data_IF_836612734924
#
_entry.id   IF_836612734924
#
_cell.length_a   1.000
_cell.length_b   1.000
_cell.length_c   1.000
_cell.angle_alpha   90.00
_cell.angle_beta   90.00
_cell.angle_gamma   90.00
#
_symmetry.space_group_name_H-M   'P 1'
#
loop_
_entity.id
_entity.type
_entity.pdbx_description
1 polymer ?
#
# COMPACT_ATOMS: atom_id res chain seq x y z
N UNK A 1 -31.83 -11.15 -5.48
CA UNK A 1 -31.55 -12.03 -7.04
C UNK A 1 -29.82 -12.49 -6.50
N UNK A 2 -29.86 -13.91 -6.55
CA UNK A 2 -28.67 -13.89 -5.50
C UNK A 2 -27.16 -13.58 -6.29
N UNK A 3 -27.22 -13.09 -7.41
CA UNK A 3 -25.65 -12.80 -7.90
C UNK A 3 -25.45 -10.94 -7.81
N UNK A 4 -26.65 -10.44 -7.47
CA UNK A 4 -26.78 -8.96 -6.94
C UNK A 4 -26.46 -8.88 -5.78
N UNK A 5 -27.47 -9.64 -4.63
CA UNK A 5 -26.77 -9.43 -3.55
C UNK A 5 -25.61 -9.90 -2.98
N UNK A 6 -24.89 -11.06 -3.42
CA UNK A 6 -23.36 -11.05 -3.19
C UNK A 6 -22.81 -9.84 -3.88
N UNK A 7 -22.88 -8.93 -4.74
CA UNK A 7 -22.14 -8.23 -5.50
C UNK A 7 -22.38 -6.52 -4.40
N UNK A 8 -23.50 -6.91 -3.86
CA UNK A 8 -23.34 -5.50 -2.33
C UNK A 8 -22.84 -6.22 -1.10
N UNK A 9 -22.95 -7.18 -0.71
CA UNK A 9 -22.42 -7.62 0.05
C UNK A 9 -20.48 -7.43 0.23
N UNK A 10 -19.62 -8.17 -1.59
CA UNK A 10 -18.74 -7.76 -1.31
C UNK A 10 -18.13 -6.32 -1.28
N UNK A 11 -19.31 -5.09 -2.02
CA UNK A 11 -18.90 -3.67 -2.20
C UNK A 11 -18.69 -3.65 -0.70
N UNK A 12 -19.78 -3.70 0.28
CA UNK A 12 -19.82 -3.31 2.08
C UNK A 12 -18.74 -3.78 2.24
N UNK A 13 -17.75 -4.95 2.16
CA UNK A 13 -16.22 -4.77 2.80
C UNK A 13 -15.40 -3.47 2.56
N UNK A 14 -15.77 -2.83 1.34
CA UNK A 14 -14.80 -1.43 1.30
C UNK A 14 -14.67 -0.62 2.14
N UNK A 15 -13.76 -0.19 3.15
CA UNK A 15 -14.05 0.33 4.13
C UNK A 15 -14.78 1.83 3.74
N UNK A 16 -15.47 2.68 5.07
CA UNK A 16 -16.14 4.08 4.02
C UNK A 16 -17.54 3.84 2.92
N UNK A 17 -17.87 1.95 2.79
CA UNK A 17 -18.79 1.76 1.63
C UNK A 17 -19.68 1.22 2.57
N UNK A 18 -20.75 2.28 2.98
CA UNK A 18 -22.30 1.46 3.56
C UNK A 18 -23.45 0.88 2.91
N UNK A 19 -24.71 0.69 3.22
CA UNK A 19 -25.41 -0.68 2.96
C UNK A 19 -26.05 0.10 0.89
N UNK A 20 -26.49 1.57 1.74
CA UNK A 20 -26.98 2.36 0.54
C UNK A 20 -26.04 2.57 -0.98
N UNK A 21 -24.69 2.69 -0.34
CA UNK A 21 -23.21 3.00 -1.38
C UNK A 21 -23.41 1.97 -2.33
N UNK A 22 -23.31 0.45 -1.22
CA UNK A 22 -22.73 -1.03 -2.06
C UNK A 22 -24.34 -1.22 -3.02
N UNK A 23 -25.67 -1.07 -2.38
CA UNK A 23 -26.37 -1.17 -3.62
C UNK A 23 -26.50 0.09 -4.62
N UNK A 24 -26.14 1.07 -4.85
CA UNK A 24 -25.78 1.86 -5.73
C UNK A 24 -24.60 1.38 -6.80
N UNK A 25 -23.73 0.94 -6.16
CA UNK A 25 -22.54 0.29 -7.40
C UNK A 25 -22.69 -0.53 -7.73
N UNK A 26 -23.43 -1.79 -6.82
CA UNK A 26 -24.20 -2.98 -7.41
C UNK A 26 -25.04 -3.03 -8.95
N UNK A 27 -26.10 -1.85 -8.48
CA UNK A 27 -27.27 -1.43 -9.66
C UNK A 27 -26.22 -0.31 -10.65
N UNK A 28 -25.01 0.25 -10.48
CA UNK A 28 -24.38 0.68 -11.74
C UNK A 28 -23.68 -0.62 -12.32
N UNK A 29 -23.26 -1.42 -11.58
CA UNK A 29 -22.80 -2.55 -12.56
C UNK A 29 -23.72 -3.04 -13.78
N UNK A 30 -24.75 -3.16 -13.23
CA UNK A 30 -26.31 -3.99 -13.74
C UNK A 30 -26.04 -2.98 -15.32
N UNK A 31 -26.36 -1.71 -14.74
CA UNK A 31 -26.41 -0.75 -15.81
C UNK A 31 -25.77 -0.50 -17.18
N UNK A 32 -24.23 -1.00 -16.65
CA UNK A 32 -22.97 -0.29 -16.99
C UNK A 32 -23.03 -1.72 -18.49
N UNK A 33 -22.36 -1.16 -19.81
CA UNK A 33 -21.64 -2.26 -20.54
C UNK A 33 -20.94 -3.32 -20.32
N UNK A 34 -21.11 -4.16 -21.01
CA UNK A 34 -20.38 -5.59 -20.20
C UNK A 34 -18.63 -5.34 -20.11
N UNK A 35 -18.55 -4.43 -21.44
CA UNK A 35 -16.70 -4.32 -21.85
C UNK A 35 -16.28 -3.51 -20.88
N UNK A 36 -16.96 -2.48 -20.01
CA UNK A 36 -16.55 -1.29 -19.03
C UNK A 36 -16.15 -2.20 -17.98
N UNK A 37 -17.74 -3.41 -17.48
CA UNK A 37 -17.49 -3.90 -16.21
C UNK A 37 -16.19 -5.14 -16.24
N UNK A 38 -15.48 -5.65 -17.50
CA UNK A 38 -14.44 -6.58 -17.37
C UNK A 38 -13.00 -5.67 -17.40
N UNK A 39 -13.73 -4.37 -18.11
CA UNK A 39 -12.05 -3.90 -17.83
C UNK A 39 -12.05 -3.43 -16.42
N UNK A 40 -13.03 -2.98 -15.64
CA UNK A 40 -12.92 -2.70 -13.99
C UNK A 40 -12.11 -4.16 -13.40
N UNK A 41 -13.09 -5.54 -13.84
CA UNK A 41 -12.82 -6.67 -13.12
C UNK A 41 -11.62 -7.00 -13.46
N UNK A 42 -10.50 -7.27 -15.06
CA UNK A 42 -9.28 -7.46 -15.06
C UNK A 42 -8.10 -6.04 -14.63
N UNK A 43 -8.78 -4.60 -14.11
CA UNK A 43 -7.56 -3.85 -13.72
C UNK A 43 -7.55 -4.44 -12.13
N UNK A 44 -8.71 -4.81 -11.46
CA UNK A 44 -8.96 -5.23 -9.69
C UNK A 44 -8.15 -6.50 -9.92
N UNK A 45 -7.87 -7.64 -11.00
CA UNK A 45 -7.37 -8.50 -10.77
C UNK A 45 -5.81 -8.38 -11.16
N UNK A 46 -5.36 -7.28 -12.34
CA UNK A 46 -4.12 -7.00 -12.01
C UNK A 46 -3.63 -6.08 -10.90
N UNK A 47 -3.98 -5.20 -10.23
CA UNK A 47 -3.67 -4.74 -8.96
C UNK A 47 -3.66 -5.97 -7.81
N UNK A 48 -4.31 -6.59 -7.86
CA UNK A 48 -4.32 -8.26 -6.87
C UNK A 48 -2.87 -8.87 -6.73
N UNK A 49 -2.55 -9.00 -8.14
CA UNK A 49 -1.69 -9.82 -8.91
C UNK A 49 -0.15 -9.58 -8.67
N UNK A 50 -0.30 -8.25 -9.41
CA UNK A 50 0.83 -6.90 -9.53
C UNK A 50 1.58 -6.42 -8.85
N UNK A 51 0.42 -5.93 -7.37
CA UNK A 51 1.24 -5.09 -6.39
C UNK A 51 1.83 -6.05 -5.38
N UNK A 52 2.54 -6.11 -5.39
CA UNK A 52 3.98 -6.37 -3.90
C UNK A 52 4.15 -5.63 -3.03
N UNK A 53 4.82 -6.04 -2.54
CA UNK A 53 6.05 -5.14 -1.16
C UNK A 53 7.13 -5.21 -2.16
N UNK A 54 8.25 -3.45 -2.62
CA UNK A 54 9.32 -3.22 -2.56
C UNK A 54 10.23 -4.17 -1.32
N UNK A 55 10.86 -5.06 -1.44
CA UNK A 55 11.91 -5.98 -1.28
C UNK A 55 12.93 -4.72 -0.17
N UNK A 56 13.01 -3.61 -0.62
CA UNK A 56 13.88 -2.73 0.09
C UNK A 56 13.15 -2.04 1.42
N UNK A 57 12.28 -1.51 0.98
CA UNK A 57 11.12 -0.21 1.84
C UNK A 57 10.21 -0.58 2.17
N UNK A 58 9.57 -2.12 1.56
CA UNK A 58 8.38 -2.62 2.01
C UNK A 58 7.03 -1.56 1.45
N UNK A 59 7.15 -0.45 0.79
CA UNK A 59 6.10 0.01 0.22
C UNK A 59 5.60 -0.52 -1.01
N UNK A 60 4.55 -0.05 -1.55
CA UNK A 60 4.06 -0.80 -2.82
C UNK A 60 4.62 -0.58 -4.11
N UNK A 61 4.88 -1.70 -4.41
CA UNK A 61 5.89 -1.99 -5.89
C UNK A 61 4.88 -2.64 -6.42
N UNK A 62 5.20 -2.74 -8.58
CA UNK A 62 4.80 -3.55 -9.53
C UNK A 62 6.32 -3.75 -9.76
N UNK A 63 6.22 -4.71 -9.22
CA UNK A 63 7.98 -5.42 -9.24
C UNK A 63 8.88 -5.24 -7.95
N UNK A 64 10.13 -5.84 -8.22
CA UNK A 64 10.79 -6.20 -6.96
C UNK A 64 11.43 -4.74 -6.28
N UNK A 65 11.52 -3.89 -6.82
CA UNK A 65 11.64 -2.32 -6.65
C UNK A 65 9.95 -1.56 -6.29
N UNK A 66 10.09 -0.14 -5.79
CA UNK A 66 9.50 1.06 -6.13
C UNK A 66 9.67 1.50 -6.58
N UNK A 67 9.25 2.72 -7.71
CA UNK A 67 9.76 3.89 -8.01
C UNK A 67 10.54 4.53 -7.40
N UNK A 68 10.75 4.59 -5.76
CA UNK A 68 11.67 5.43 -4.72
C UNK A 68 12.96 4.90 -4.98
N UNK A 69 12.64 3.10 -4.75
CA UNK A 69 13.69 2.61 -4.56
C UNK A 69 14.49 2.62 -5.42
N UNK A 70 14.10 2.28 -6.82
CA UNK A 70 14.76 2.31 -8.16
C UNK A 70 15.57 3.80 -8.51
N UNK A 71 15.06 4.83 -8.38
CA UNK A 71 15.45 6.07 -8.21
C UNK A 71 16.99 6.40 -8.01
N UNK A 72 18.16 6.35 -9.05
CA UNK A 72 19.64 6.69 -8.66
C UNK A 72 19.63 8.35 -7.80
N UNK A 73 18.62 9.61 -8.05
CA UNK A 73 19.15 10.69 -7.77
C UNK A 73 18.66 10.62 -6.38
N UNK A 74 17.62 10.19 -6.08
CA UNK A 74 17.07 9.77 -4.18
C UNK A 74 18.40 9.77 -3.27
N UNK A 75 18.86 10.08 -2.36
CA UNK A 75 19.89 9.96 -0.78
C UNK A 75 19.38 8.67 -0.59
N UNK A 76 20.18 7.64 -0.46
CA UNK A 76 19.74 6.16 -0.03
C UNK A 76 20.71 6.03 1.63
N UNK A 77 21.11 7.05 1.73
CA UNK A 77 21.53 7.68 3.03
C UNK A 77 20.90 7.63 4.15
N UNK A 78 19.66 8.49 3.94
CA UNK A 78 18.39 8.87 4.99
C UNK A 78 17.42 8.32 4.18
N UNK A 79 17.17 7.55 5.54
CA UNK A 79 15.74 6.96 5.63
C UNK A 79 14.77 7.55 6.28
N UNK A 80 13.18 7.16 5.95
CA UNK A 80 12.58 8.08 6.39
C UNK A 80 11.39 6.98 6.55
N UNK A 81 11.23 6.54 8.37
CA UNK A 81 10.36 5.13 8.77
C UNK A 81 8.78 5.96 8.78
N UNK A 82 8.27 5.28 8.30
CA UNK A 82 6.38 5.59 8.10
C UNK A 82 5.78 5.12 8.44
N UNK A 83 4.53 4.81 8.68
CA UNK A 83 3.65 3.75 9.23
C UNK A 83 2.82 3.17 8.50
N UNK A 84 2.53 3.62 7.75
CA UNK A 84 1.36 3.15 6.35
C UNK A 84 2.62 3.66 5.33
N UNK A 85 1.93 3.49 3.63
CA UNK A 85 2.46 3.58 2.82
C UNK A 85 1.47 5.37 2.33
N UNK A 86 0.09 5.44 3.07
CA UNK A 86 -0.65 7.48 2.88
C UNK A 86 0.63 8.20 3.17
N UNK A 87 1.51 7.72 4.24
CA UNK A 87 2.24 8.59 4.78
C UNK A 87 3.46 9.18 3.87
N UNK A 88 4.01 8.17 3.21
CA UNK A 88 4.33 8.19 1.89
C UNK A 88 3.58 9.05 0.79
N UNK A 89 3.18 8.65 0.81
CA UNK A 89 2.29 9.55 -0.46
C UNK A 89 1.94 11.11 -0.26
N UNK A 90 1.91 11.11 1.23
CA UNK A 90 1.66 12.56 1.59
C UNK A 90 2.99 13.63 1.61
N UNK A 91 4.10 12.94 1.73
CA UNK A 91 5.80 13.46 1.89
C UNK A 91 6.36 13.55 0.96
N UNK A 92 5.71 13.30 -0.38
CA UNK A 92 6.33 13.08 -1.68
C UNK A 92 5.62 14.53 -2.22
N UNK A 93 4.30 14.25 -1.84
CA UNK A 93 3.24 15.55 -2.51
C UNK A 93 3.99 17.04 -2.07
N UNK A 94 4.21 16.73 -1.00
CA UNK A 94 5.01 18.41 -0.87
C UNK A 94 6.52 18.11 -0.76
N UNK A 95 7.23 17.26 -1.83
CA UNK A 95 8.80 17.67 -2.78
C UNK A 95 9.54 18.39 -1.59
N UNK A 96 9.70 18.25 -0.65
CA UNK A 96 10.63 18.60 0.51
C UNK A 96 11.75 17.51 0.81
N UNK A 97 11.41 16.50 0.58
CA UNK A 97 12.76 15.33 1.15
C UNK A 97 13.08 14.42 -0.12
N UNK A 98 14.40 14.38 -0.30
CA UNK A 98 15.03 13.61 -1.44
C UNK A 98 15.57 11.98 -0.80
N UNK A 99 15.11 12.05 0.57
CA UNK A 99 15.69 10.73 0.95
C UNK A 99 14.75 8.91 0.36
N UNK A 100 14.88 8.19 1.07
CA UNK A 100 14.42 7.15 0.70
C UNK A 100 13.40 6.84 2.01
N UNK A 101 12.12 5.83 2.14
CA UNK A 101 11.34 5.40 3.19
C UNK A 101 11.41 4.17 3.67
N UNK A 102 10.94 4.11 4.32
CA UNK A 102 10.76 2.15 5.32
C UNK A 102 9.23 2.19 5.45
N UNK A 103 8.53 1.69 5.09
CA UNK A 103 6.89 1.30 5.72
C UNK A 103 6.65 0.21 6.48
N UNK A 104 6.88 0.30 7.78
CA UNK A 104 5.98 -0.35 8.93
C UNK A 104 4.87 -1.09 8.85
N UNK A 105 4.16 -0.69 7.81
CA UNK A 105 2.74 -1.24 7.88
C UNK A 105 1.76 -1.21 9.33
N UNK A 106 1.81 -0.40 10.27
CA UNK A 106 1.27 -0.55 11.35
C UNK A 106 1.55 0.86 12.49
N UNK A 107 1.51 0.63 13.24
CA UNK A 107 2.17 0.96 15.05
C UNK A 107 1.99 -0.12 16.04
N UNK A 108 2.97 0.01 16.71
CA UNK A 108 2.72 -0.79 18.15
C UNK A 108 1.38 -0.24 19.02
N UNK A 109 0.67 -1.09 19.34
CA UNK A 109 -0.66 -1.15 19.87
C UNK A 109 -0.62 -2.49 20.63
N UNK A 110 -0.16 -1.94 22.32
CA UNK A 110 -0.44 -2.88 22.87
C UNK A 110 -1.85 -3.19 22.98
N UNK A 111 -2.64 -2.68 22.97
CA UNK A 111 -4.62 -2.64 23.37
C UNK A 111 -4.69 -3.71 21.94
N UNK A 112 -4.16 -3.30 20.68
CA UNK A 112 -4.27 -3.98 19.89
C UNK A 112 -3.90 -5.14 19.94
N UNK A 113 -2.87 -5.57 20.66
CA UNK A 113 -2.13 -6.96 20.05
C UNK A 113 -1.02 -7.27 19.09
N UNK A 114 -1.03 -5.72 19.32
CA UNK A 114 0.00 -5.54 18.02
C UNK A 114 1.75 -5.34 18.63
N UNK A 115 2.01 -6.01 18.52
CA UNK A 115 3.75 -6.15 18.83
C UNK A 115 4.92 -5.46 17.51
N UNK A 116 5.94 -5.70 17.47
CA UNK A 116 7.27 -5.41 16.78
C UNK A 116 7.28 -6.45 15.57
N UNK A 117 6.31 -7.32 16.11
CA UNK A 117 6.77 -9.05 15.12
C UNK A 117 5.75 -8.31 14.24
N UNK A 118 4.71 -7.59 14.44
CA UNK A 118 3.77 -7.43 13.26
C UNK A 118 3.75 -6.40 12.41
N UNK A 119 4.87 -5.87 13.05
CA UNK A 119 5.61 -4.62 11.86
C UNK A 119 6.51 -5.07 10.78
N UNK A 120 6.54 -4.15 10.09
CA UNK A 120 8.02 -4.30 9.37
C UNK A 120 9.15 -4.07 9.57
N UNK A 121 9.51 -4.06 10.92
CA UNK A 121 10.72 -3.76 11.57
C UNK A 121 11.76 -4.18 11.57
N UNK A 122 11.72 -5.87 11.43
CA UNK A 122 12.75 -6.88 10.81
C UNK A 122 13.82 -6.20 10.03
N UNK A 123 12.79 -6.27 8.41
CA UNK A 123 12.98 -5.51 7.51
C UNK A 123 14.00 -4.22 7.27
N UNK A 124 13.35 -3.23 8.16
CA UNK A 124 14.05 -1.98 8.45
C UNK A 124 15.28 -2.27 9.11
N UNK A 125 15.77 -3.06 10.36
CA UNK A 125 16.89 -3.32 10.82
C UNK A 125 18.07 -3.77 10.09
N UNK A 126 17.41 -5.31 8.98
CA UNK A 126 18.03 -6.04 8.22
C UNK A 126 18.77 -5.16 6.98
N UNK A 127 18.03 -3.87 6.66
CA UNK A 127 18.64 -2.92 5.70
C UNK A 127 19.62 -2.25 6.03
N UNK A 128 19.77 -1.29 7.42
CA UNK A 128 20.54 -0.73 8.13
C UNK A 128 21.79 -1.73 8.17
N UNK A 129 21.80 -2.98 8.93
CA UNK A 129 22.60 -3.64 9.09
C UNK A 129 23.58 -4.44 7.70
N UNK A 130 22.50 -3.82 6.40
CA UNK A 130 23.16 -4.48 5.13
C UNK A 130 23.87 -3.28 4.34
N UNK A 131 23.31 -1.97 4.66
CA UNK A 131 23.94 -0.98 4.58
C UNK A 131 25.73 -0.67 5.12
N UNK A 132 26.04 -1.63 5.52
CA UNK A 132 27.45 -1.33 5.98
C UNK A 132 28.13 -0.24 7.02
N UNK A 133 27.13 0.49 7.93
CA UNK A 133 27.16 1.97 8.24
C UNK A 133 26.91 3.11 7.22
N UNK A 134 27.00 3.07 5.91
CA UNK A 134 26.25 3.79 4.81
C UNK A 134 25.17 4.59 5.34
N UNK A 135 24.50 4.25 6.17
CA UNK A 135 22.86 4.80 6.22
C UNK A 135 23.22 5.88 7.69
N UNK A 136 23.47 7.30 7.27
CA UNK A 136 23.91 8.01 7.78
C UNK A 136 22.81 9.25 8.74
N UNK A 137 21.48 8.72 8.43
CA UNK A 137 20.15 9.21 8.88
C UNK A 137 19.19 8.58 9.36
N UNK A 138 18.31 8.43 10.57
CA UNK A 138 16.79 7.70 10.02
C UNK A 138 15.99 8.71 10.67
N UNK A 139 15.18 8.94 10.44
CA UNK A 139 13.61 10.02 10.59
C UNK A 139 12.69 9.00 11.05
#
# INVERSE_FOLDING_TARGET
MKALDKVITLFRRFPGVGPKQAERFALYVVKTPAIQIEELVEALRGVKNSVGYCRECCNYADGELCEICSDHSRDRFVICVVSQTQDVAAIEKAKTFNGVYHVLHGVISPMDGINSEGLKLKELVERVRRADGAVTELI
#
